data_IF_187045629669
#
_entry.id   IF_187045629669
#
_cell.length_a   1.000
_cell.length_b   1.000
_cell.length_c   1.000
_cell.angle_alpha   90.00
_cell.angle_beta   90.00
_cell.angle_gamma   90.00
#
_symmetry.space_group_name_H-M   'P 1'
#
loop_
_entity.id
_entity.type
_entity.pdbx_description
1 polymer ?
#
# COMPACT_ATOMS: atom_id res chain seq x y z
N UNK A 1 -9.74 -4.41 -9.87
CA UNK A 1 -8.39 -4.01 -8.45
C UNK A 1 -6.95 -3.64 -9.12
N UNK A 2 -6.44 -4.49 -9.75
CA UNK A 2 -5.36 -4.56 -9.76
C UNK A 2 -4.69 -3.63 -11.34
N UNK A 3 -5.61 -3.66 -12.24
CA UNK A 3 -5.70 -2.44 -13.09
C UNK A 3 -5.78 -1.12 -12.28
N UNK A 4 -6.81 -0.55 -11.48
CA UNK A 4 -6.98 0.26 -10.67
C UNK A 4 -5.33 0.95 -9.68
N UNK A 5 -4.47 -0.31 -9.22
CA UNK A 5 -3.35 -0.03 -8.60
C UNK A 5 -2.28 0.43 -9.63
N UNK A 6 -2.16 -0.16 -11.03
CA UNK A 6 -1.24 0.23 -11.62
C UNK A 6 -1.11 1.59 -11.93
N UNK A 7 -2.32 2.12 -12.35
CA UNK A 7 -2.69 3.79 -12.26
C UNK A 7 -2.03 4.80 -11.16
N UNK A 8 -2.41 4.34 -9.98
CA UNK A 8 -1.36 4.77 -9.00
C UNK A 8 -0.28 4.44 -8.30
N UNK A 9 0.69 3.19 -9.27
CA UNK A 9 2.08 2.86 -9.28
C UNK A 9 2.82 3.79 -10.13
N UNK A 10 1.77 4.28 -11.85
CA UNK A 10 2.35 5.17 -12.09
C UNK A 10 2.77 5.85 -11.87
N UNK A 11 2.41 6.90 -11.18
CA UNK A 11 2.21 8.23 -10.78
C UNK A 11 4.07 8.21 -9.67
N UNK A 12 4.36 7.00 -9.37
CA UNK A 12 5.88 6.70 -8.87
C UNK A 12 7.19 6.72 -9.81
N UNK A 13 6.70 7.02 -10.95
CA UNK A 13 7.47 7.27 -12.21
C UNK A 13 7.80 8.89 -12.28
N UNK A 14 7.38 9.47 -12.00
CA UNK A 14 7.57 11.11 -11.90
C UNK A 14 8.91 11.22 -10.84
N UNK A 15 9.85 10.58 -10.99
CA UNK A 15 11.52 11.11 -10.53
C UNK A 15 11.10 12.23 -10.13
N UNK A 16 11.41 12.46 -9.07
CA UNK A 16 12.25 14.09 -8.46
C UNK A 16 13.86 13.70 -8.71
N UNK A 17 14.42 13.66 -9.81
CA UNK A 17 15.81 13.93 -10.19
C UNK A 17 15.91 15.47 -10.43
N UNK A 18 16.92 15.91 -9.14
CA UNK A 18 18.15 17.13 -9.25
C UNK A 18 16.77 18.16 -8.92
N UNK A 19 16.61 18.87 -7.96
CA UNK A 19 17.39 19.70 -7.03
C UNK A 19 17.03 19.99 -5.55
N UNK A 20 18.37 19.39 -4.73
CA UNK A 20 18.59 19.89 -3.73
C UNK A 20 17.27 20.44 -2.88
N UNK A 21 17.25 19.77 -2.01
CA UNK A 21 16.29 19.85 -0.61
C UNK A 21 16.89 21.08 0.45
N UNK A 22 16.90 22.61 -0.43
CA UNK A 22 17.77 23.04 0.38
C UNK A 22 16.78 24.91 1.04
N UNK A 23 15.37 24.27 0.84
CA UNK A 23 14.43 25.65 1.16
C UNK A 23 13.55 25.01 1.85
N UNK A 24 13.21 23.84 2.62
CA UNK A 24 12.31 23.80 3.88
C UNK A 24 11.19 23.23 3.50
N UNK A 25 10.45 23.27 1.93
CA UNK A 25 9.62 22.54 1.43
C UNK A 25 9.41 20.67 1.00
N UNK A 26 8.50 20.28 1.96
CA UNK A 26 9.16 18.54 2.37
C UNK A 26 8.89 17.61 0.92
N UNK A 27 10.16 17.08 1.35
CA UNK A 27 9.19 15.44 0.76
C UNK A 27 9.30 14.76 1.65
N UNK A 28 7.88 13.64 1.74
CA UNK A 28 7.50 12.99 2.27
C UNK A 28 8.33 11.79 1.62
N UNK A 29 9.45 11.40 2.29
CA UNK A 29 10.21 10.12 1.46
C UNK A 29 9.73 8.64 1.86
N UNK A 30 8.45 8.78 1.19
CA UNK A 30 7.81 7.02 1.01
C UNK A 30 8.12 6.10 -0.21
N UNK A 31 8.85 5.60 0.05
CA UNK A 31 8.93 3.75 -0.87
C UNK A 31 7.88 3.69 -1.75
N UNK A 32 7.22 2.99 -2.25
CA UNK A 32 6.76 2.65 -2.68
C UNK A 32 5.98 1.70 -2.27
N UNK A 33 6.35 0.85 -1.01
CA UNK A 33 6.06 0.33 -0.08
C UNK A 33 4.85 0.86 1.09
N UNK A 34 5.68 2.21 1.36
CA UNK A 34 5.11 2.55 2.37
C UNK A 34 4.00 3.37 2.02
N UNK A 35 3.66 3.90 0.49
CA UNK A 35 2.36 4.35 -0.25
C UNK A 35 0.85 3.20 -0.22
N UNK A 36 1.66 1.97 -0.41
CA UNK A 36 1.07 0.47 -0.11
C UNK A 36 0.04 -0.10 1.25
N UNK A 37 1.12 0.90 1.99
CA UNK A 37 0.95 -0.05 3.56
C UNK A 37 -0.30 1.36 3.73
N UNK A 38 0.59 2.68 3.33
CA UNK A 38 -0.66 3.86 3.56
C UNK A 38 -2.48 3.71 3.10
N UNK A 39 -2.36 3.17 2.06
CA UNK A 39 -3.80 2.64 1.22
C UNK A 39 -4.29 1.82 2.09
N UNK A 40 -3.61 0.83 2.45
CA UNK A 40 -4.13 -0.45 3.46
C UNK A 40 -4.69 0.10 4.79
N UNK A 41 -3.96 1.11 5.45
CA UNK A 41 -4.36 1.57 6.48
C UNK A 41 -5.67 2.09 6.70
N UNK A 42 -5.94 3.16 5.28
CA UNK A 42 -6.79 4.14 5.12
C UNK A 42 -7.97 4.05 4.68
N UNK A 43 -7.75 2.51 3.64
CA UNK A 43 -9.01 2.14 3.59
C UNK A 43 -10.12 1.94 3.91
N UNK A 44 -11.14 1.96 3.60
CA UNK A 44 -12.05 1.64 4.40
C UNK A 44 -13.39 0.89 3.95
N UNK A 45 -14.51 -0.48 4.51
CA UNK A 45 -15.20 -1.07 3.71
C UNK A 45 -16.52 -0.96 3.94
N UNK A 46 -16.40 0.73 4.24
CA UNK A 46 -17.89 1.54 4.58
C UNK A 46 -18.61 1.81 3.16
N UNK A 47 -19.95 1.69 2.81
CA UNK A 47 -21.04 1.39 2.15
C UNK A 47 -20.87 1.42 0.86
N UNK A 48 -19.65 -0.18 1.11
CA UNK A 48 -19.12 -0.88 -0.35
C UNK A 48 -20.21 -2.15 0.24
N UNK A 49 -21.09 -2.46 -1.31
CA UNK A 49 -21.34 -4.37 -0.81
C UNK A 49 -21.20 -4.82 -1.56
N UNK A 50 -20.38 -6.10 -1.30
CA UNK A 50 -19.79 -7.27 -1.24
C UNK A 50 -20.32 -8.93 -0.11
N UNK A 51 -20.07 -9.73 -0.99
CA UNK A 51 -20.90 -11.23 -0.17
C UNK A 51 -19.62 -11.84 0.09
N UNK A 52 -18.37 -11.03 0.00
CA UNK A 52 -17.19 -12.17 0.10
C UNK A 52 -16.07 -11.07 0.90
N UNK A 53 -16.43 -10.35 1.80
CA UNK A 53 -15.53 -9.68 2.46
C UNK A 53 -15.26 -10.60 3.72
N UNK A 54 -14.06 -10.82 4.12
CA UNK A 54 -13.21 -11.93 5.02
C UNK A 54 -12.16 -11.08 5.85
N UNK A 55 -12.12 -11.20 7.10
CA UNK A 55 -10.92 -10.85 8.05
C UNK A 55 -10.09 -11.53 7.79
N UNK A 56 -8.79 -10.89 7.55
CA UNK A 56 -7.48 -11.69 7.36
C UNK A 56 -6.87 -11.31 8.49
N UNK A 57 -5.52 -12.00 9.02
CA UNK A 57 -4.73 -12.24 9.65
C UNK A 57 -4.34 -11.16 10.93
N UNK A 58 -3.98 -10.38 10.09
CA UNK A 58 -3.98 -8.80 10.64
C UNK A 58 -5.43 -8.00 10.80
N UNK A 59 -6.61 -8.75 11.29
CA UNK A 59 -7.65 -8.09 11.89
C UNK A 59 -8.15 -7.34 10.52
N UNK A 60 -7.76 -6.94 9.19
CA UNK A 60 -8.50 -6.10 8.16
C UNK A 60 -9.65 -6.82 7.43
N UNK A 61 -10.42 -6.35 6.96
CA UNK A 61 -11.27 -6.84 6.24
C UNK A 61 -10.90 -6.73 4.48
N UNK A 62 -11.27 -7.76 4.08
CA UNK A 62 -10.70 -7.89 2.93
C UNK A 62 -11.93 -8.04 1.67
N UNK A 63 -12.13 -8.00 0.16
CA UNK A 63 -12.72 -7.97 -0.74
C UNK A 63 -11.94 -8.44 -1.85
N UNK A 64 -12.10 -9.78 -2.81
CA UNK A 64 -11.76 -9.71 -3.83
C UNK A 64 -12.70 -8.90 -4.87
N UNK A 65 -13.55 -8.39 -4.41
CA UNK A 65 -14.41 -6.87 -5.32
C UNK A 65 -13.51 -5.65 -5.29
N UNK A 66 -13.42 -5.96 -3.86
CA UNK A 66 -13.15 -3.96 -3.11
C UNK A 66 -11.75 -4.19 -2.69
N UNK A 67 -11.21 -4.95 -1.94
CA UNK A 67 -9.53 -5.16 -1.29
C UNK A 67 -10.14 -4.73 -0.06
N UNK A 68 -8.95 -3.36 0.17
CA UNK A 68 -9.49 -2.94 2.25
C UNK A 68 -10.40 -2.06 1.65
N UNK A 69 -11.35 -2.00 0.67
CA UNK A 69 -12.05 -0.58 0.81
C UNK A 69 -11.93 0.42 -0.35
N UNK A 70 -13.11 1.28 0.02
CA UNK A 70 -12.53 2.98 -0.77
C UNK A 70 -11.39 3.91 0.05
N UNK A 71 -10.50 4.54 -0.08
CA UNK A 71 -9.20 5.17 0.41
C UNK A 71 -10.15 6.41 0.66
N UNK A 72 -9.71 6.83 2.46
CA UNK A 72 -9.82 8.39 3.16
C UNK A 72 -8.74 9.19 2.39
N UNK A 73 -8.63 10.17 1.74
CA UNK A 73 -7.36 10.86 1.03
C UNK A 73 -7.04 11.58 2.04
N UNK A 74 -7.94 12.23 3.06
CA UNK A 74 -7.71 13.32 4.13
C UNK A 74 -7.10 12.43 5.63
N UNK A 75 -7.81 11.05 5.30
CA UNK A 75 -7.19 10.22 6.79
C UNK A 75 -5.31 9.71 5.77
N UNK A 76 -5.44 9.44 4.52
CA UNK A 76 -4.02 9.41 3.98
C UNK A 76 -2.96 10.08 4.01
N UNK A 77 -3.25 11.48 4.00
CA UNK A 77 -2.34 12.76 4.27
C UNK A 77 -2.17 12.75 5.85
N UNK A 78 -2.64 12.68 6.08
CA UNK A 78 -2.75 12.98 7.76
C UNK A 78 -1.44 12.19 8.45
N UNK A 79 -2.03 10.58 7.92
CA UNK A 79 -1.19 9.52 7.97
C UNK A 79 0.19 9.54 7.38
N UNK A 80 0.38 9.54 6.53
CA UNK A 80 1.82 9.93 5.60
C UNK A 80 2.22 10.96 6.74
N UNK A 81 1.88 12.12 7.03
CA UNK A 81 2.88 13.03 7.67
C UNK A 81 3.66 12.75 8.87
N UNK A 82 3.47 11.54 9.71
CA UNK A 82 3.86 11.28 10.72
C UNK A 82 3.94 9.64 10.31
N UNK A 83 4.12 9.41 9.04
CA UNK A 83 4.39 8.04 8.62
C UNK A 83 5.87 7.57 9.09
N UNK A 84 6.19 6.48 9.32
CA UNK A 84 7.40 5.67 9.98
C UNK A 84 7.94 4.71 8.41
N UNK A 85 9.05 5.14 7.64
CA UNK A 85 9.25 3.92 6.57
C UNK A 85 9.59 2.75 7.00
N UNK A 86 8.70 1.83 6.40
CA UNK A 86 9.17 0.24 6.82
C UNK A 86 10.35 -0.38 6.27
N UNK A 87 10.67 -1.04 7.51
CA UNK A 87 12.15 -2.09 7.28
C UNK A 87 11.85 -2.64 6.24
N UNK A 88 13.15 -2.95 5.43
CA UNK A 88 13.60 -3.62 4.17
C UNK A 88 12.62 -4.70 3.83
N UNK A 89 12.28 -4.54 2.55
CA UNK A 89 11.54 -6.12 2.17
C UNK A 89 12.58 -7.04 2.24
N UNK A 90 12.14 -8.42 2.76
CA UNK A 90 12.49 -9.85 3.12
C UNK A 90 11.59 -10.71 1.85
N UNK A 91 12.27 -11.21 1.55
CA UNK A 91 11.36 -12.59 0.49
C UNK A 91 12.39 -13.98 1.08
N UNK A 92 10.89 -14.86 1.48
CA UNK A 92 11.46 -16.10 1.52
C UNK A 92 11.24 -17.19 0.75
N UNK A 93 11.66 -17.83 0.47
CA UNK A 93 11.61 -19.19 -0.80
C UNK A 93 11.65 -20.50 0.09
N UNK A 94 10.64 -21.14 -0.25
CA UNK A 94 11.05 -22.72 -0.11
C UNK A 94 10.65 -23.32 -1.22
N UNK A 95 12.00 -24.15 -0.79
CA UNK A 95 12.12 -25.54 -2.84
C UNK A 95 11.24 -26.45 -2.05
N UNK A 96 10.35 -26.48 -2.68
CA UNK A 96 9.50 -27.85 -2.62
C UNK A 96 10.36 -29.29 -2.81
N UNK A 97 11.23 -30.03 -1.82
CA UNK A 97 11.40 -31.56 -2.12
C UNK A 97 10.18 -32.20 -3.31
N UNK A 98 10.62 -32.31 -4.18
CA UNK A 98 9.81 -33.51 -4.75
C UNK A 98 9.99 -34.86 -4.40
N UNK A 99 9.77 -35.42 -3.31
CA UNK A 99 9.35 -37.00 -3.15
C UNK A 99 9.56 -37.28 -4.38
N UNK A 100 10.62 -37.92 -4.89
CA UNK A 100 10.64 -39.52 -5.92
C UNK A 100 10.14 -40.19 -4.52
N UNK A 101 9.12 -40.51 -5.84
CA UNK A 101 7.93 -41.64 -5.44
C UNK A 101 8.97 -43.15 -5.91
#
# INVERSE_FOLDING_TARGET
MAHSFENLVELQTLNCPEVNCVFGFCSLLLTWRDVQHLLVKTSRPVHLKADDWKTNAAGLKVSHLYGFGLVDAEAMVVEASKWRTVPPQHTCSRVSERRTR
#
